data_IF_404965145839
#
_entry.id   IF_404965145839
#
_cell.length_a   1.000
_cell.length_b   1.000
_cell.length_c   1.000
_cell.angle_alpha   90.00
_cell.angle_beta   90.00
_cell.angle_gamma   90.00
#
_symmetry.space_group_name_H-M   'P 1'
#
loop_
_entity.id
_entity.type
_entity.pdbx_description
1 polymer ?
#
# COMPACT_ATOMS: atom_id res chain seq x y z
N UNK A 1 -14.16 61.95 38.90
CA UNK A 1 -14.10 61.13 38.09
C UNK A 1 -13.02 59.84 37.69
N UNK A 2 -13.38 58.62 38.73
CA UNK A 2 -12.72 57.92 38.94
C UNK A 2 -11.97 57.02 37.62
N UNK A 3 -10.46 56.66 37.13
CA UNK A 3 -10.17 55.51 36.35
C UNK A 3 -8.94 54.69 37.20
N UNK A 4 -9.52 53.23 37.11
CA UNK A 4 -8.60 52.44 38.03
C UNK A 4 -8.43 51.75 37.04
N UNK A 5 -6.90 51.41 37.04
CA UNK A 5 -6.30 51.03 36.21
C UNK A 5 -6.55 49.31 36.70
N UNK A 6 -6.42 48.19 35.71
CA UNK A 6 -6.56 46.76 35.93
C UNK A 6 -5.35 46.55 35.40
N UNK A 7 -4.28 45.80 36.11
CA UNK A 7 -3.46 44.73 35.34
C UNK A 7 -3.52 43.31 35.28
N UNK A 8 -4.20 42.92 34.07
CA UNK A 8 -4.56 41.24 33.79
C UNK A 8 -2.94 40.81 33.71
N UNK A 9 -2.66 39.75 35.23
CA UNK A 9 -1.98 39.33 34.83
C UNK A 9 -2.27 37.81 34.25
N UNK A 10 -2.46 37.70 32.94
CA UNK A 10 -2.47 36.12 32.51
C UNK A 10 -1.62 35.26 32.24
N UNK A 11 -0.86 34.66 33.79
CA UNK A 11 -0.16 33.27 33.46
C UNK A 11 -0.46 32.51 32.20
N UNK A 12 0.55 32.20 31.51
CA UNK A 12 0.32 31.26 29.82
C UNK A 12 0.68 30.11 30.23
N UNK A 13 -0.07 29.06 31.03
CA UNK A 13 -0.05 27.83 31.32
C UNK A 13 0.49 27.09 29.94
N UNK A 14 1.36 26.72 30.01
CA UNK A 14 1.69 25.98 28.29
C UNK A 14 1.36 24.97 28.19
N UNK A 15 0.16 24.55 27.04
CA UNK A 15 0.24 23.25 27.66
C UNK A 15 0.94 22.21 26.77
N UNK A 16 1.57 21.65 27.48
CA UNK A 16 2.68 20.25 27.18
C UNK A 16 2.06 19.25 26.50
N UNK A 17 2.32 19.76 24.89
CA UNK A 17 2.15 19.10 23.41
C UNK A 17 2.79 17.35 23.93
N UNK A 18 2.22 16.44 24.33
CA UNK A 18 2.66 15.18 24.32
C UNK A 18 3.54 14.98 23.14
N UNK A 19 4.90 14.69 23.26
CA UNK A 19 5.44 14.28 21.94
C UNK A 19 5.21 12.85 21.35
N UNK A 20 5.07 12.83 20.67
CA UNK A 20 5.23 11.48 20.04
C UNK A 20 5.94 10.66 19.97
N UNK A 21 6.03 9.60 20.92
CA UNK A 21 7.59 8.93 20.95
C UNK A 21 7.70 7.72 19.96
N UNK A 22 7.92 7.56 18.60
CA UNK A 22 7.96 6.74 18.12
C UNK A 22 9.34 6.39 19.13
N UNK A 23 10.01 5.11 18.82
CA UNK A 23 10.96 4.48 19.49
C UNK A 23 11.22 3.16 18.33
N UNK A 24 12.82 3.04 17.73
CA UNK A 24 13.27 2.04 17.09
C UNK A 24 13.28 1.02 18.36
N UNK A 25 12.97 -0.15 17.80
CA UNK A 25 12.41 -1.42 18.83
C UNK A 25 13.97 -2.88 18.03
N UNK A 26 14.11 -3.44 19.05
CA UNK A 26 14.90 -4.56 18.22
C UNK A 26 13.87 -5.24 17.62
N UNK A 27 14.43 -6.06 16.12
CA UNK A 27 13.13 -7.05 15.34
C UNK A 27 13.29 -8.43 16.30
N UNK A 28 14.55 -8.81 17.15
CA UNK A 28 14.20 -10.03 17.82
C UNK A 28 13.57 -9.69 19.29
N UNK A 29 13.09 -8.83 19.20
CA UNK A 29 12.12 -8.14 20.24
C UNK A 29 11.17 -9.38 20.54
N UNK A 30 10.44 -9.88 21.41
CA UNK A 30 9.41 -11.46 21.40
C UNK A 30 8.43 -10.40 21.42
N UNK A 31 8.07 -9.27 21.64
CA UNK A 31 6.55 -8.99 21.35
C UNK A 31 6.46 -8.93 20.12
N UNK A 32 7.57 -8.12 19.06
CA UNK A 32 7.54 -7.59 17.83
C UNK A 32 7.33 -9.31 16.97
N UNK A 33 8.16 -10.69 17.11
CA UNK A 33 7.56 -11.64 16.66
C UNK A 33 6.20 -12.39 16.91
N UNK A 34 5.65 -11.94 18.38
CA UNK A 34 4.30 -12.27 18.68
C UNK A 34 3.14 -11.45 17.46
N UNK A 35 3.52 -10.55 17.37
CA UNK A 35 3.34 -9.28 16.22
C UNK A 35 3.43 -10.06 14.76
N UNK A 36 3.86 -10.09 14.60
CA UNK A 36 4.24 -10.53 13.01
C UNK A 36 3.55 -12.15 13.11
N UNK A 37 3.79 -12.95 13.72
CA UNK A 37 2.70 -13.95 14.00
C UNK A 37 1.41 -13.96 13.70
N UNK A 38 0.85 -12.66 14.57
CA UNK A 38 -0.51 -12.30 14.60
C UNK A 38 -0.95 -12.12 13.53
N UNK A 39 0.01 -11.36 12.08
CA UNK A 39 0.22 -10.72 10.98
C UNK A 39 -0.27 -11.63 9.97
N UNK A 40 1.21 -12.47 10.27
CA UNK A 40 0.82 -13.42 9.35
C UNK A 40 -0.34 -14.34 8.97
N UNK A 41 -0.51 -14.67 10.50
CA UNK A 41 -1.95 -16.01 10.72
C UNK A 41 -3.15 -14.99 9.78
N UNK A 42 -3.22 -13.66 10.25
CA UNK A 42 -4.29 -13.15 9.88
C UNK A 42 -3.66 -13.16 8.23
N UNK A 43 -3.13 -12.96 7.51
CA UNK A 43 -3.16 -12.65 6.16
C UNK A 43 -3.55 -14.16 5.47
N UNK A 44 -2.23 -15.23 6.26
CA UNK A 44 -2.85 -16.74 5.56
C UNK A 44 -4.81 -16.99 5.76
N UNK A 45 -4.76 -16.72 6.47
CA UNK A 45 -6.69 -16.98 7.09
C UNK A 45 -7.18 -16.51 6.50
N UNK A 46 -7.28 -14.97 5.52
CA UNK A 46 -7.66 -14.75 4.79
C UNK A 46 -7.52 -14.96 3.47
N UNK A 47 -6.47 -15.78 2.82
CA UNK A 47 -7.21 -16.46 1.62
C UNK A 47 -7.59 -17.57 1.45
N UNK A 48 -8.03 -17.69 0.59
CA UNK A 48 -8.67 -19.06 0.69
C UNK A 48 -8.58 -20.22 -0.59
N UNK A 49 -7.29 -19.55 -1.01
CA UNK A 49 -6.74 -20.83 -1.74
C UNK A 49 -5.11 -20.89 -1.95
N UNK A 50 -4.60 -21.55 -2.63
CA UNK A 50 -3.11 -21.14 -2.66
C UNK A 50 -2.36 -22.26 -1.76
N UNK A 51 -1.32 -21.58 -2.23
CA UNK A 51 -0.04 -21.80 -0.25
C UNK A 51 0.44 -20.78 0.85
N UNK A 52 -0.01 -21.02 1.65
CA UNK A 52 0.75 -20.47 2.91
C UNK A 52 1.50 -19.52 2.97
N UNK A 53 1.67 -18.27 3.28
CA UNK A 53 2.79 -17.41 3.39
C UNK A 53 3.96 -17.46 4.38
N UNK A 54 5.31 -17.78 4.41
CA UNK A 54 6.10 -17.80 5.32
C UNK A 54 6.86 -16.82 5.22
N UNK A 55 7.14 -16.36 7.15
CA UNK A 55 8.20 -14.93 7.46
C UNK A 55 9.36 -15.40 6.59
N UNK A 56 10.14 -14.42 5.51
CA UNK A 56 11.56 -14.14 4.98
C UNK A 56 12.18 -13.37 5.67
N UNK A 57 12.20 -12.51 5.97
CA UNK A 57 12.77 -11.35 6.75
C UNK A 57 11.96 -9.99 7.48
N UNK A 58 12.24 -9.31 8.69
CA UNK A 58 11.75 -8.20 9.21
C UNK A 58 13.27 -6.92 8.50
N UNK A 59 12.38 -6.04 8.05
CA UNK A 59 12.98 -4.80 7.29
C UNK A 59 13.31 -3.85 7.98
N UNK A 60 11.84 -3.17 8.43
CA UNK A 60 11.64 -2.44 9.57
C UNK A 60 10.98 -2.66 10.74
N UNK A 61 10.86 -2.26 11.91
CA UNK A 61 10.23 -1.84 12.83
C UNK A 61 10.22 -0.86 14.08
N UNK A 62 9.12 -0.55 14.56
CA UNK A 62 8.84 1.07 14.88
C UNK A 62 7.60 0.45 16.12
N UNK A 63 7.94 1.50 17.24
CA UNK A 63 7.15 0.92 18.30
C UNK A 63 6.67 2.25 18.91
N UNK A 64 5.00 2.40 18.36
CA UNK A 64 4.46 3.85 19.33
C UNK A 64 4.10 3.81 20.20
N UNK A 65 4.22 4.64 21.65
CA UNK A 65 3.45 4.42 22.50
C UNK A 65 2.36 5.97 23.01
N UNK A 66 1.32 5.55 22.61
CA UNK A 66 0.29 6.33 23.06
C UNK A 66 -1.45 6.27 23.22
N UNK A 67 -2.19 5.70 23.76
CA UNK A 67 -2.15 5.52 25.21
C UNK A 67 -2.00 3.23 25.07
N UNK A 68 -2.01 3.18 24.18
CA UNK A 68 -2.03 2.13 23.57
C UNK A 68 -0.39 1.75 22.72
N UNK A 69 0.05 0.64 22.67
CA UNK A 69 1.16 -0.25 22.28
C UNK A 69 0.78 -0.31 20.97
N UNK A 70 1.48 0.30 19.97
CA UNK A 70 1.48 0.07 18.49
C UNK A 70 2.56 -0.14 17.85
N UNK A 71 2.97 -1.62 17.30
CA UNK A 71 4.47 -2.23 16.51
C UNK A 71 4.08 -2.10 14.94
N UNK A 72 4.59 -0.89 14.12
CA UNK A 72 4.52 -0.76 13.10
C UNK A 72 5.91 -1.21 12.13
N UNK A 73 5.70 -2.65 11.21
CA UNK A 73 6.84 -2.92 10.59
C UNK A 73 6.95 -3.42 9.45
N UNK A 74 7.42 -3.64 8.85
CA UNK A 74 7.86 -4.07 7.16
C UNK A 74 8.34 -5.42 7.51
N UNK A 75 7.88 -6.21 6.63
CA UNK A 75 8.25 -7.73 6.53
C UNK A 75 8.10 -8.29 5.15
N UNK A 76 9.25 -8.92 4.60
CA UNK A 76 9.03 -10.09 3.39
C UNK A 76 8.46 -10.92 3.68
N UNK A 77 7.72 -11.55 3.04
CA UNK A 77 7.21 -12.92 3.29
C UNK A 77 7.28 -14.25 1.42
N UNK A 78 7.63 -15.25 1.85
CA UNK A 78 7.97 -16.58 0.79
C UNK A 78 6.75 -17.15 0.84
N UNK A 79 6.43 -17.76 -0.47
CA UNK A 79 5.63 -18.68 -0.51
C UNK A 79 5.96 -19.87 0.16
N UNK A 80 5.07 -20.61 1.09
CA UNK A 80 5.73 -21.94 1.82
C UNK A 80 5.35 -23.29 0.68
N UNK A 81 5.25 -24.61 1.44
CA UNK A 81 5.07 -25.97 0.74
C UNK A 81 3.92 -25.86 1.52
N UNK A 82 2.94 -25.59 2.17
CA UNK A 82 1.87 -25.77 2.82
C UNK A 82 0.73 -25.15 1.75
N UNK A 83 -0.28 -25.70 1.83
CA UNK A 83 -1.56 -24.91 1.51
C UNK A 83 -2.06 -24.39 2.78
N UNK A 84 -3.34 -23.14 2.42
CA UNK A 84 -3.32 -22.31 3.58
C UNK A 84 -4.97 -23.01 4.17
N UNK A 85 -5.41 -24.32 3.73
CA UNK A 85 -6.28 -25.15 4.37
C UNK A 85 -6.05 -26.24 5.10
N UNK A 86 -4.63 -26.39 5.12
CA UNK A 86 -3.88 -27.39 6.12
C UNK A 86 -4.08 -27.03 7.94
N UNK A 87 -4.17 -27.99 8.74
CA UNK A 87 -3.76 -27.86 10.02
C UNK A 87 -2.65 -27.29 10.45
N UNK A 88 -1.68 -26.95 9.43
CA UNK A 88 -0.26 -26.57 10.05
C UNK A 88 -0.44 -24.61 9.76
N UNK A 89 0.67 -24.30 10.81
CA UNK A 89 0.71 -23.05 10.79
C UNK A 89 1.95 -22.78 10.10
N UNK A 90 2.35 -21.18 9.23
CA UNK A 90 3.20 -20.87 8.76
C UNK A 90 4.65 -21.34 9.43
N UNK A 91 4.53 -21.08 10.32
CA UNK A 91 5.91 -21.82 11.26
C UNK A 91 6.35 -23.30 10.82
N UNK A 92 5.32 -24.04 10.35
CA UNK A 92 5.55 -25.33 10.03
C UNK A 92 5.87 -25.57 8.47
N UNK A 93 6.00 -24.33 8.00
CA UNK A 93 5.97 -24.36 6.26
C UNK A 93 7.42 -24.62 5.70
N UNK A 94 7.87 -25.25 4.98
CA UNK A 94 9.00 -24.78 4.48
C UNK A 94 9.20 -23.98 3.10
N UNK A 95 10.42 -23.06 2.93
CA UNK A 95 9.92 -22.40 1.42
C UNK A 95 9.95 -23.20 0.57
N UNK A 96 8.92 -22.89 -0.60
CA UNK A 96 8.91 -23.29 -1.49
C UNK A 96 9.94 -22.91 -2.77
N UNK A 97 10.38 -23.58 -3.83
CA UNK A 97 11.81 -23.37 -4.72
C UNK A 97 11.87 -22.06 -4.94
N UNK A 98 13.09 -21.20 -5.06
CA UNK A 98 13.03 -19.71 -5.53
C UNK A 98 12.23 -19.21 -6.74
N UNK A 99 12.92 -20.07 -7.66
CA UNK A 99 12.14 -19.84 -9.04
C UNK A 99 10.93 -20.40 -8.86
N UNK A 100 10.13 -20.57 -8.52
CA UNK A 100 8.78 -21.43 -8.39
C UNK A 100 8.17 -20.23 -6.94
N UNK A 101 8.48 -19.53 -6.24
CA UNK A 101 7.85 -18.85 -5.08
C UNK A 101 7.36 -17.67 -5.24
N UNK A 102 6.14 -17.22 -5.06
CA UNK A 102 5.53 -16.15 -5.06
C UNK A 102 6.67 -15.28 -3.82
N UNK A 103 7.23 -13.91 -4.19
CA UNK A 103 7.31 -13.50 -3.16
C UNK A 103 6.02 -12.16 -2.69
N UNK A 104 6.29 -11.76 -1.35
CA UNK A 104 5.63 -10.46 -0.77
C UNK A 104 6.39 -9.69 0.15
N UNK A 105 6.10 -8.08 -0.06
CA UNK A 105 6.72 -6.84 0.66
C UNK A 105 5.53 -6.40 1.59
N UNK A 106 5.35 -6.75 3.05
CA UNK A 106 4.39 -6.32 3.95
C UNK A 106 4.24 -5.48 4.72
N UNK A 107 3.65 -4.36 4.52
CA UNK A 107 3.96 -3.41 5.64
C UNK A 107 2.14 -3.09 6.71
N UNK A 108 2.73 -3.56 8.11
CA UNK A 108 1.76 -3.76 9.24
C UNK A 108 1.71 -2.59 10.71
N UNK A 109 0.56 -2.27 10.60
CA UNK A 109 -0.17 -1.84 12.26
C UNK A 109 -0.22 -2.73 13.38
N UNK A 110 0.08 -3.05 14.19
CA UNK A 110 -0.47 -4.28 15.22
C UNK A 110 -0.40 -3.82 16.83
N UNK A 111 -2.14 -3.52 17.11
CA UNK A 111 -2.08 -3.14 18.17
C UNK A 111 -1.95 -4.15 19.59
N UNK A 112 -0.80 -3.67 20.24
CA UNK A 112 -1.30 -4.85 22.30
C UNK A 112 -1.92 -3.82 22.94
N UNK A 113 -2.55 -4.32 23.68
CA UNK A 113 -3.63 -4.21 24.42
C UNK A 113 -3.81 -5.02 25.79
N UNK A 114 -3.95 -5.20 26.62
CA UNK A 114 -4.15 -5.49 27.62
C UNK A 114 -3.60 -6.35 28.06
N UNK A 115 -3.86 -8.05 28.24
CA UNK A 115 -2.83 -9.03 28.63
C UNK A 115 -2.50 -9.51 27.54
N UNK A 116 -1.46 -8.35 26.86
CA UNK A 116 -0.67 -9.30 25.68
C UNK A 116 -1.53 -9.49 24.79
N UNK A 117 -2.48 -9.04 24.09
CA UNK A 117 -3.29 -9.51 23.30
C UNK A 117 -2.87 -8.19 21.89
N UNK A 118 -2.72 -9.00 21.31
CA UNK A 118 -2.11 -8.52 19.58
C UNK A 118 -3.02 -8.43 18.86
N UNK A 119 -3.59 -7.41 18.29
CA UNK A 119 -4.73 -7.23 17.08
C UNK A 119 -4.19 -6.83 15.90
N UNK A 120 -4.17 -6.96 14.69
CA UNK A 120 -3.95 -6.53 13.57
C UNK A 120 -4.79 -5.36 13.47
N UNK A 121 -4.14 -3.89 13.06
CA UNK A 121 -4.99 -2.84 12.89
C UNK A 121 -4.68 -2.36 11.34
N UNK A 122 -4.06 -2.54 10.90
CA UNK A 122 -3.87 -2.20 9.27
C UNK A 122 -2.77 -3.45 8.67
N UNK A 123 -3.03 -3.65 7.65
CA UNK A 123 -1.90 -5.19 6.98
C UNK A 123 -2.31 -4.57 5.30
N UNK A 124 -1.38 -4.51 4.72
CA UNK A 124 -1.08 -4.25 3.21
C UNK A 124 0.16 -4.84 2.61
N UNK A 125 0.36 -5.90 2.03
CA UNK A 125 1.06 -6.61 1.80
C UNK A 125 1.16 -6.69 -0.30
N UNK A 126 1.88 -6.20 -0.38
CA UNK A 126 2.16 -6.50 -2.45
C UNK A 126 2.66 -7.70 -2.58
N UNK A 127 1.98 -8.54 -3.59
CA UNK A 127 2.69 -9.54 -3.88
C UNK A 127 3.47 -9.64 -5.24
N UNK A 128 4.47 -10.12 -5.28
CA UNK A 128 5.17 -10.24 -6.36
C UNK A 128 4.97 -11.41 -7.05
N UNK A 129 4.16 -12.48 -7.84
CA UNK A 129 4.59 -13.82 -8.22
C UNK A 129 5.83 -14.28 -8.56
N UNK A 130 5.82 -15.21 -8.30
CA UNK A 130 7.12 -15.81 -8.95
C UNK A 130 7.55 -15.49 -10.43
N UNK A 131 8.70 -15.71 -10.62
CA UNK A 131 9.26 -15.49 -12.31
C UNK A 131 8.42 -16.78 -12.36
N UNK A 132 7.06 -17.30 -13.01
CA UNK A 132 7.08 -18.91 -13.07
C UNK A 132 8.09 -19.17 -13.91
N UNK A 133 7.89 -20.57 -14.30
CA UNK A 133 8.56 -20.68 -15.94
C UNK A 133 7.53 -20.28 -16.61
N UNK A 134 8.09 -20.18 -17.34
CA UNK A 134 7.48 -20.04 -18.82
C UNK A 134 5.85 -20.79 -18.96
N UNK A 135 4.92 -19.77 -18.75
CA UNK A 135 3.65 -20.96 -18.36
C UNK A 135 3.06 -21.39 -19.58
N UNK A 136 3.79 -22.38 -20.20
CA UNK A 136 2.84 -23.95 -20.25
C UNK A 136 2.76 -24.48 -18.94
N UNK A 137 1.68 -23.77 -18.36
CA UNK A 137 0.86 -24.73 -17.67
C UNK A 137 0.50 -25.67 -17.99
N UNK A 138 1.02 -26.91 -17.98
CA UNK A 138 0.60 -28.44 -19.10
C UNK A 138 -0.83 -28.26 -17.73
N UNK A 139 -2.22 -27.59 -18.19
CA UNK A 139 -3.28 -27.85 -17.19
C UNK A 139 -3.32 -29.35 -18.00
N UNK A 140 -3.52 -30.66 -17.38
CA UNK A 140 -3.77 -31.72 -17.71
C UNK A 140 -5.31 -31.88 -18.31
N UNK A 141 -5.87 -31.05 -18.11
CA UNK A 141 -7.40 -30.54 -18.53
C UNK A 141 -7.91 -29.46 -19.27
N UNK A 142 -7.78 -29.28 -20.55
CA UNK A 142 -7.88 -28.05 -21.06
C UNK A 142 -8.98 -27.89 -21.22
N UNK A 143 -10.31 -28.57 -20.66
CA UNK A 143 -11.25 -28.38 -20.41
C UNK A 143 -11.89 -27.79 -19.03
N UNK A 144 -10.95 -27.71 -17.95
CA UNK A 144 -11.04 -27.30 -16.47
C UNK A 144 -11.20 -26.07 -17.01
N UNK A 145 -12.51 -25.05 -15.94
CA UNK A 145 -12.14 -23.78 -15.24
C UNK A 145 -11.23 -23.99 -14.82
N UNK A 146 -9.76 -22.56 -14.86
CA UNK A 146 -9.05 -22.42 -14.48
C UNK A 146 -8.70 -20.95 -14.33
N UNK A 147 -8.27 -20.34 -13.03
CA UNK A 147 -8.11 -18.95 -12.99
C UNK A 147 -7.27 -18.10 -13.82
N UNK A 148 -7.77 -16.99 -14.26
CA UNK A 148 -6.81 -15.94 -14.98
C UNK A 148 -6.62 -14.51 -13.91
N UNK A 149 -5.58 -13.59 -14.48
CA UNK A 149 -5.31 -12.84 -13.96
C UNK A 149 -6.55 -12.05 -14.23
N UNK A 150 -6.64 -11.14 -13.27
CA UNK A 150 -7.68 -9.76 -13.37
C UNK A 150 -7.55 -9.02 -14.38
N UNK A 151 -6.20 -8.68 -14.12
CA UNK A 151 -5.65 -7.82 -15.24
C UNK A 151 -5.20 -8.46 -16.79
N UNK A 152 -6.25 -9.59 -16.75
CA UNK A 152 -5.49 -10.35 -18.27
C UNK A 152 -6.59 -9.44 -19.27
N UNK A 153 -5.40 -8.78 -20.39
CA UNK A 153 -6.37 -7.70 -21.31
C UNK A 153 -7.39 -9.10 -22.31
N UNK A 154 -7.24 -10.26 -22.25
CA UNK A 154 -8.50 -10.88 -22.83
C UNK A 154 -9.87 -10.72 -21.89
N UNK A 155 -9.81 -9.80 -20.91
CA UNK A 155 -11.05 -10.11 -20.02
C UNK A 155 -12.11 -8.61 -21.07
N UNK A 156 -11.26 -8.04 -21.51
CA UNK A 156 -11.76 -6.51 -21.75
C UNK A 156 -13.23 -6.51 -22.60
N UNK A 157 -13.17 -7.17 -24.14
CA UNK A 157 -14.17 -7.63 -24.46
C UNK A 157 -15.58 -7.97 -24.06
N UNK A 158 -15.35 -8.82 -22.74
CA UNK A 158 -16.51 -9.35 -21.52
C UNK A 158 -16.50 -8.03 -20.96
N UNK A 159 -15.85 -8.01 -20.49
CA UNK A 159 -15.92 -6.42 -18.95
C UNK A 159 -16.63 -5.62 -19.98
N UNK A 160 -16.40 -5.04 -21.21
CA UNK A 160 -17.49 -3.94 -21.72
C UNK A 160 -18.47 -4.35 -22.15
N UNK A 161 -18.89 -5.39 -22.13
CA UNK A 161 -20.71 -6.32 -22.98
C UNK A 161 -20.67 -6.23 -21.23
N UNK A 162 -20.25 -6.28 -20.21
CA UNK A 162 -20.82 -6.70 -18.84
C UNK A 162 -21.42 -5.21 -18.57
N UNK A 163 -20.31 -4.49 -18.47
CA UNK A 163 -21.05 -2.95 -17.81
C UNK A 163 -22.11 -2.53 -18.97
N UNK A 164 -22.23 -2.63 -20.22
CA UNK A 164 -23.06 -2.23 -20.94
C UNK A 164 -24.58 -3.27 -20.99
N UNK A 165 -24.27 -4.43 -20.55
CA UNK A 165 -25.31 -5.06 -20.31
C UNK A 165 -26.43 -4.72 -19.02
N UNK A 166 -25.17 -4.09 -17.66
CA UNK A 166 -26.01 -4.31 -16.96
C UNK A 166 -27.03 -2.79 -16.45
N UNK A 167 -26.45 -1.56 -17.74
CA UNK A 167 -26.96 -0.30 -17.60
C UNK A 167 -28.08 -0.12 -18.86
N UNK A 168 -27.73 -1.53 -19.75
CA UNK A 168 -29.37 -1.41 -20.35
C UNK A 168 -30.31 -2.35 -19.93
N UNK A 169 -29.48 -2.83 -18.60
CA UNK A 169 -31.12 -4.01 -18.38
C UNK A 169 -31.41 -3.94 -16.52
N UNK A 170 -30.88 -2.76 -16.32
CA UNK A 170 -31.10 -2.52 -14.86
C UNK A 170 -32.30 -1.19 -15.22
N UNK A 171 -33.30 -1.35 -14.02
CA UNK A 171 -34.28 -0.31 -13.56
C UNK A 171 -33.47 1.35 -13.28
N UNK A 172 -32.16 0.96 -13.24
CA UNK A 172 -31.29 2.24 -12.17
C UNK A 172 -31.46 3.03 -12.90
N UNK A 173 -31.67 4.70 -12.25
CA UNK A 173 -31.63 5.60 -13.11
C UNK A 173 -30.24 6.40 -13.51
N UNK A 174 -29.14 5.93 -13.06
CA UNK A 174 -27.87 6.08 -12.93
C UNK A 174 -27.23 5.28 -13.72
N UNK A 175 -26.09 5.68 -14.05
CA UNK A 175 -25.34 4.54 -15.24
C UNK A 175 -24.30 3.94 -14.12
N UNK A 176 -23.90 3.43 -13.88
CA UNK A 176 -22.55 2.46 -13.13
C UNK A 176 -21.11 2.02 -14.48
N UNK A 177 -20.23 2.49 -13.43
CA UNK A 177 -18.74 1.79 -14.20
C UNK A 177 -18.72 0.82 -12.95
N UNK A 178 -17.32 -0.28 -13.74
CA UNK A 178 -16.47 -1.34 -13.53
C UNK A 178 -15.51 -0.38 -12.11
N UNK A 179 -15.69 -0.91 -10.73
CA UNK A 179 -14.69 -0.74 -9.87
C UNK A 179 -13.48 -1.39 -9.67
N UNK A 180 -13.92 -2.66 -9.45
CA UNK A 180 -12.80 -3.71 -8.98
C UNK A 180 -13.39 -4.99 -9.88
N UNK A 181 -12.67 -5.90 -10.13
CA UNK A 181 -12.61 -7.11 -10.31
C UNK A 181 -12.11 -7.94 -9.19
N UNK A 182 -12.91 -8.96 -8.58
CA UNK A 182 -12.60 -9.63 -7.45
C UNK A 182 -11.78 -10.69 -7.89
N UNK A 183 -11.85 -11.53 -9.36
CA UNK A 183 -11.68 -12.75 -9.58
C UNK A 183 -12.47 -13.04 -10.66
N UNK A 184 -11.67 -13.54 -11.50
CA UNK A 184 -11.37 -13.99 -12.97
C UNK A 184 -11.13 -15.54 -13.14
N UNK A 185 -12.47 -16.45 -14.30
CA UNK A 185 -11.74 -18.15 -14.07
C UNK A 185 -12.20 -18.22 -15.82
N UNK A 186 -11.38 -18.94 -16.68
CA UNK A 186 -11.39 -19.29 -18.33
C UNK A 186 -11.82 -20.68 -18.08
N UNK A 187 -12.26 -21.28 -19.30
CA UNK A 187 -12.37 -22.96 -19.58
C UNK A 187 -12.95 -22.77 -21.18
N UNK A 188 -11.72 -23.24 -21.59
CA UNK A 188 -11.49 -23.56 -22.82
C UNK A 188 -13.02 -25.42 -23.37
N UNK A 189 -13.65 -24.34 -24.27
CA UNK A 189 -14.47 -25.15 -25.15
C UNK A 189 -14.66 -24.96 -26.74
N UNK A 190 -15.94 -25.30 -27.81
CA UNK A 190 -15.58 -24.58 -28.55
C UNK A 190 -15.59 -23.17 -28.89
N UNK A 191 -14.13 -22.19 -28.19
CA UNK A 191 -14.75 -20.72 -27.72
C UNK A 191 -13.76 -21.22 -26.18
N UNK A 192 -14.49 -20.13 -25.71
CA UNK A 192 -14.03 -19.53 -24.18
C UNK A 192 -15.74 -19.55 -23.52
N UNK A 193 -15.34 -20.06 -22.22
CA UNK A 193 -16.57 -19.62 -20.92
C UNK A 193 -15.65 -18.65 -20.00
N UNK A 194 -16.17 -17.80 -19.63
CA UNK A 194 -15.53 -17.01 -18.50
C UNK A 194 -16.64 -16.82 -17.28
N UNK A 195 -16.39 -17.29 -16.23
CA UNK A 195 -17.11 -16.47 -14.85
C UNK A 195 -15.80 -15.39 -14.49
N UNK A 196 -16.77 -14.75 -14.27
CA UNK A 196 -15.95 -13.22 -13.49
C UNK A 196 -16.54 -12.39 -12.61
N UNK A 197 -16.31 -12.40 -11.75
CA UNK A 197 -16.69 -11.66 -9.99
C UNK A 197 -16.08 -10.15 -9.79
N UNK A 198 -17.10 -9.35 -9.74
CA UNK A 198 -16.46 -7.74 -10.13
C UNK A 198 -17.46 -6.99 -9.29
N UNK A 199 -16.90 -5.84 -8.68
CA UNK A 199 -17.71 -4.24 -8.11
C UNK A 199 -18.44 -3.44 -9.14
N UNK A 200 -19.44 -2.83 -9.33
CA UNK A 200 -19.79 -2.13 -10.09
C UNK A 200 -20.24 -0.71 -8.93
N UNK A 201 -19.92 0.39 -9.35
CA UNK A 201 -20.11 1.66 -8.96
C UNK A 201 -20.75 2.57 -9.55
N UNK A 202 -22.20 3.06 -8.71
CA UNK A 202 -22.60 4.12 -9.54
C UNK A 202 -22.11 5.41 -9.85
N UNK A 203 -22.37 6.25 -11.06
CA UNK A 203 -21.56 7.21 -11.47
C UNK A 203 -23.02 8.34 -11.49
N UNK A 204 -22.77 9.61 -11.52
CA UNK A 204 -23.12 11.11 -11.64
C UNK A 204 -23.85 10.96 -12.94
N UNK A 205 -23.72 10.25 -13.88
CA UNK A 205 -24.42 10.30 -14.96
C UNK A 205 -25.97 9.52 -15.04
N UNK A 206 -26.69 10.27 -15.36
CA UNK A 206 -28.13 9.90 -15.31
C UNK A 206 -28.72 9.37 -16.92
N UNK A 207 -28.86 8.13 -16.71
CA UNK A 207 -29.72 7.25 -18.08
C UNK A 207 -30.22 7.97 -19.06
N UNK A 208 -31.36 9.11 -18.59
CA UNK A 208 -32.10 10.01 -19.39
C UNK A 208 -31.38 11.14 -19.82
N UNK A 209 -29.91 11.52 -19.82
CA UNK A 209 -28.91 11.99 -19.89
C UNK A 209 -28.01 11.59 -21.11
N UNK A 210 -27.44 10.23 -20.65
CA UNK A 210 -26.68 9.73 -21.28
C UNK A 210 -26.98 8.44 -21.39
N UNK A 211 -26.98 8.18 -23.00
CA UNK A 211 -26.95 6.85 -23.43
C UNK A 211 -26.50 5.77 -23.27
N UNK A 212 -25.05 5.99 -23.15
CA UNK A 212 -24.11 5.24 -22.19
C UNK A 212 -22.86 5.74 -21.29
N UNK A 213 -21.99 5.19 -21.02
CA UNK A 213 -21.05 5.45 -19.90
C UNK A 213 -20.07 6.86 -21.20
N UNK A 214 -19.72 7.99 -20.77
CA UNK A 214 -18.43 9.00 -21.55
C UNK A 214 -17.29 9.39 -20.10
N UNK A 215 -16.54 9.84 -21.17
CA UNK A 215 -15.20 10.13 -20.23
C UNK A 215 -15.79 11.25 -18.91
N UNK A 216 -16.66 11.75 -19.17
CA UNK A 216 -17.28 12.41 -17.97
C UNK A 216 -18.14 12.07 -16.58
N UNK A 217 -18.68 10.58 -16.97
CA UNK A 217 -19.06 9.81 -15.85
C UNK A 217 -18.24 9.82 -14.75
N UNK A 218 -18.38 10.42 -13.72
CA UNK A 218 -17.31 10.12 -12.25
C UNK A 218 -17.69 8.80 -11.34
N UNK A 219 -17.80 8.12 -10.74
CA UNK A 219 -18.04 6.98 -9.86
C UNK A 219 -18.42 8.12 -8.24
N UNK A 220 -19.72 8.01 -7.71
CA UNK A 220 -19.73 8.69 -6.31
C UNK A 220 -19.14 7.88 -5.35
N UNK A 221 -18.95 8.88 -4.75
CA UNK A 221 -18.37 8.42 -3.30
C UNK A 221 -19.64 7.75 -2.41
N UNK A 222 -20.97 8.26 -2.49
CA UNK A 222 -21.60 7.59 -1.54
C UNK A 222 -22.80 6.71 -2.71
N UNK A 223 -22.60 6.49 -4.15
CA UNK A 223 -23.18 5.91 -5.07
C UNK A 223 -23.20 4.14 -4.34
N UNK A 224 -24.63 3.89 -5.14
CA UNK A 224 -24.79 2.46 -4.72
C UNK A 224 -23.91 1.21 -5.13
N UNK A 225 -23.25 0.38 -4.43
CA UNK A 225 -21.95 -0.57 -5.13
C UNK A 225 -23.10 -1.88 -5.24
N UNK A 226 -22.55 -2.15 -6.26
CA UNK A 226 -23.22 -3.81 -6.58
C UNK A 226 -22.13 -4.65 -7.01
N UNK A 227 -22.10 -6.03 -6.13
CA UNK A 227 -21.12 -7.10 -6.25
C UNK A 227 -22.03 -7.96 -7.72
N UNK A 228 -21.29 -7.97 -8.51
CA UNK A 228 -21.83 -9.11 -9.73
C UNK A 228 -21.10 -10.08 -10.23
N UNK A 229 -21.99 -11.35 -10.60
CA UNK A 229 -20.82 -12.81 -11.06
C UNK A 229 -21.62 -12.55 -12.86
N UNK A 230 -20.71 -12.71 -13.34
CA UNK A 230 -21.39 -13.06 -14.78
C UNK A 230 -20.40 -14.25 -15.45
N UNK A 231 -21.17 -14.90 -16.14
CA UNK A 231 -21.04 -15.97 -17.10
C UNK A 231 -21.09 -15.80 -18.28
N UNK A 232 -20.04 -15.71 -18.80
CA UNK A 232 -19.67 -15.51 -20.63
C UNK A 232 -19.75 -16.56 -21.66
N UNK A 233 -20.39 -17.12 -22.11
CA UNK A 233 -19.73 -18.10 -23.14
C UNK A 233 -19.00 -16.95 -24.70
N UNK A 234 -17.65 -17.12 -25.03
CA UNK A 234 -17.18 -16.36 -25.79
C UNK A 234 -16.85 -17.75 -27.47
N UNK A 235 -17.51 -17.29 -28.43
CA UNK A 235 -17.62 -18.06 -29.37
C UNK A 235 -16.26 -18.23 -30.19
N UNK A 236 -15.57 -18.84 -30.94
CA UNK A 236 -14.55 -18.83 -32.15
C UNK A 236 -14.27 -17.96 -33.07
N UNK A 237 -15.39 -16.73 -32.97
CA UNK A 237 -15.09 -15.88 -33.80
C UNK A 237 -14.97 -14.23 -32.74
N UNK A 238 -14.64 -14.75 -31.38
CA UNK A 238 -14.58 -13.98 -30.46
C UNK A 238 -16.00 -12.85 -30.19
N UNK A 239 -16.62 -13.46 -30.40
CA UNK A 239 -18.33 -12.84 -29.87
C UNK A 239 -18.72 -13.54 -28.75
N UNK A 240 -19.22 -12.70 -27.60
CA UNK A 240 -20.42 -13.01 -26.88
C UNK A 240 -20.72 -13.83 -26.99
N UNK A 241 -21.23 -14.90 -27.54
CA UNK A 241 -22.58 -15.71 -27.76
C UNK A 241 -23.56 -16.24 -26.96
N UNK A 242 -23.27 -16.65 -25.07
CA UNK A 242 -24.41 -16.88 -24.53
C UNK A 242 -23.28 -15.56 -23.18
N UNK A 243 -24.56 -15.14 -22.51
CA UNK A 243 -24.11 -14.70 -21.47
C UNK A 243 -25.09 -13.98 -20.42
N UNK A 244 -24.88 -14.18 -18.67
CA UNK A 244 -25.56 -14.11 -17.82
C UNK A 244 -25.03 -13.49 -16.73
N UNK A 245 -26.22 -12.45 -16.05
CA UNK A 245 -24.83 -11.61 -15.06
C UNK A 245 -25.91 -11.55 -13.70
N UNK A 246 -25.56 -12.08 -12.89
CA UNK A 246 -25.99 -11.63 -11.43
C UNK A 246 -25.23 -10.53 -10.49
N UNK A 247 -26.53 -9.95 -10.19
CA UNK A 247 -26.13 -8.62 -9.60
C UNK A 247 -26.68 -8.34 -8.30
N UNK A 248 -26.12 -7.94 -7.25
CA UNK A 248 -26.80 -8.12 -5.82
C UNK A 248 -26.18 -6.34 -5.56
N UNK A 249 -27.27 -6.07 -4.38
CA UNK A 249 -26.79 -4.15 -3.51
C UNK A 249 -25.79 -4.88 -2.84
N UNK A 250 -24.85 -4.64 -2.54
CA UNK A 250 -23.37 -4.89 -2.02
C UNK A 250 -23.76 -4.14 -0.67
N UNK A 251 -24.38 -4.89 0.48
CA UNK A 251 -24.52 -4.25 1.74
C UNK A 251 -22.80 -4.99 2.33
N UNK A 252 -21.95 -4.14 2.38
CA UNK A 252 -20.77 -4.31 2.99
C UNK A 252 -20.95 -3.71 4.60
N UNK A 253 -20.79 -4.90 5.21
CA UNK A 253 -21.07 -4.55 7.03
C UNK A 253 -20.18 -3.52 7.10
N UNK A 254 -20.12 -2.23 7.81
CA UNK A 254 -19.30 -1.21 8.22
C UNK A 254 -18.08 -0.47 6.76
N UNK A 255 -19.33 -0.20 6.04
CA UNK A 255 -18.64 1.11 5.34
C UNK A 255 -19.11 2.37 5.98
N UNK A 256 -19.12 2.60 7.53
CA UNK A 256 -19.07 3.98 7.59
C UNK A 256 -17.76 4.60 7.17
N UNK A 257 -17.56 4.95 6.34
CA UNK A 257 -16.43 6.09 5.71
C UNK A 257 -16.89 7.33 6.99
N UNK A 258 -15.92 7.88 7.35
CA UNK A 258 -16.16 9.06 8.15
C UNK A 258 -16.98 9.97 7.56
N UNK A 259 -18.14 10.48 7.87
CA UNK A 259 -18.73 11.50 6.87
C UNK A 259 -17.07 12.66 6.81
N UNK A 260 -16.45 12.92 5.06
CA UNK A 260 -15.41 13.62 5.75
C UNK A 260 -16.02 15.15 5.24
N UNK A 261 -16.53 15.48 6.41
CA UNK A 261 -17.19 17.21 7.09
C UNK A 261 -16.35 17.36 6.22
N UNK A 262 -16.56 17.99 5.08
CA UNK A 262 -16.29 19.10 3.68
C UNK A 262 -15.49 19.97 4.33
N UNK A 263 -14.71 19.98 5.63
CA UNK A 263 -14.16 21.82 5.91
C UNK A 263 -12.94 21.57 4.67
N UNK A 264 -13.57 23.20 4.01
CA UNK A 264 -12.56 23.48 2.86
C UNK A 264 -10.74 23.80 3.13
N UNK A 265 -11.14 23.90 4.77
CA UNK A 265 -9.68 24.65 5.86
C UNK A 265 -9.57 23.48 6.28
N UNK A 266 -9.58 21.90 6.20
CA UNK A 266 -8.78 20.75 6.67
C UNK A 266 -7.93 20.01 5.84
N UNK A 267 -6.86 20.06 6.67
CA UNK A 267 -5.60 18.98 5.74
C UNK A 267 -6.10 18.01 4.76
N UNK A 268 -6.08 17.94 3.91
CA UNK A 268 -6.06 16.52 3.13
C UNK A 268 -4.90 15.81 2.58
N UNK A 269 -5.23 14.61 2.43
CA UNK A 269 -3.87 13.79 1.98
C UNK A 269 -3.84 13.83 0.41
N UNK A 270 -2.86 14.49 -0.04
CA UNK A 270 -2.32 14.00 -1.66
C UNK A 270 -1.65 13.40 -1.93
N UNK A 271 -1.21 12.47 -3.08
CA UNK A 271 -0.50 11.80 -3.74
C UNK A 271 0.83 11.98 -3.11
N UNK A 272 1.96 11.16 -2.69
CA UNK A 272 3.69 11.77 -2.68
C UNK A 272 4.22 11.70 -4.20
N UNK A 273 3.55 11.34 -5.27
CA UNK A 273 4.08 12.19 -6.43
C UNK A 273 3.42 12.95 -7.50
N UNK A 274 2.77 13.81 -6.55
CA UNK A 274 1.52 14.53 -7.18
C UNK A 274 2.74 15.07 -8.17
N UNK A 275 2.27 16.18 -8.77
CA UNK A 275 3.35 17.43 -9.33
C UNK A 275 3.19 18.77 -8.61
N UNK A 276 2.23 18.79 -7.43
CA UNK A 276 1.96 19.88 -6.80
C UNK A 276 2.74 20.27 -5.65
N UNK A 277 3.83 18.91 -5.75
CA UNK A 277 4.79 18.67 -4.57
C UNK A 277 6.19 18.91 -4.71
N UNK A 278 6.21 18.99 -6.33
CA UNK A 278 7.48 19.54 -6.76
C UNK A 278 8.18 20.95 -6.13
N UNK A 279 7.49 22.07 -6.40
CA UNK A 279 8.34 23.39 -5.69
C UNK A 279 8.25 23.29 -3.94
N UNK A 280 6.92 23.10 -3.41
CA UNK A 280 7.41 22.46 -1.57
C UNK A 280 8.47 21.69 -1.49
N UNK A 281 9.11 21.05 -1.99
CA UNK A 281 9.73 19.45 -1.88
C UNK A 281 11.30 20.46 -2.19
N UNK A 282 11.41 21.10 -3.31
CA UNK A 282 12.59 21.82 -3.98
C UNK A 282 12.96 22.71 -2.32
N UNK A 283 11.92 23.20 -1.71
CA UNK A 283 12.03 24.39 -1.03
C UNK A 283 12.29 23.80 -0.22
N UNK A 284 11.62 22.47 0.69
CA UNK A 284 12.33 21.98 1.70
C UNK A 284 13.15 21.14 1.47
N UNK A 285 13.99 20.78 0.61
CA UNK A 285 15.66 20.52 0.44
C UNK A 285 16.67 21.64 0.33
N UNK A 286 16.18 22.76 -0.22
CA UNK A 286 16.69 23.88 -0.08
C UNK A 286 16.97 24.34 1.29
N UNK A 287 15.98 24.15 2.07
CA UNK A 287 15.81 25.11 3.08
C UNK A 287 16.64 23.87 4.52
N UNK A 288 16.29 22.67 4.33
CA UNK A 288 17.56 21.75 4.94
C UNK A 288 18.69 21.54 4.98
N UNK A 289 19.52 21.82 3.76
CA UNK A 289 20.64 21.90 3.40
C UNK A 289 21.16 23.28 3.87
N UNK A 290 20.42 24.80 3.78
CA UNK A 290 20.78 25.82 4.51
C UNK A 290 21.02 25.83 5.42
N UNK A 291 20.05 25.42 6.85
CA UNK A 291 20.21 25.08 7.89
C UNK A 291 20.99 23.89 8.86
N UNK A 292 20.84 22.87 8.03
CA UNK A 292 21.62 21.87 8.44
C UNK A 292 23.49 21.96 8.42
N UNK A 293 24.08 22.14 9.40
CA UNK A 293 25.60 22.44 9.34
C UNK A 293 26.65 21.11 8.96
N UNK A 294 25.66 19.80 8.64
CA UNK A 294 27.04 18.91 7.58
C UNK A 294 27.79 19.50 7.03
N UNK A 295 28.42 18.65 6.78
CA UNK A 295 30.08 18.63 5.70
C UNK A 295 29.19 18.44 4.04
N UNK A 296 28.61 17.59 4.11
CA UNK A 296 27.42 17.08 2.99
C UNK A 296 26.57 17.52 2.34
N UNK A 297 25.69 17.50 1.44
CA UNK A 297 24.55 18.11 1.49
C UNK A 297 23.55 16.44 1.04
N UNK A 298 22.33 16.51 1.52
CA UNK A 298 21.24 15.94 1.72
C UNK A 298 20.67 16.06 0.44
N UNK A 299 19.75 14.93 0.25
CA UNK A 299 18.99 14.53 -0.96
C UNK A 299 17.59 13.84 -0.03
N UNK A 300 16.45 14.11 -0.97
CA UNK A 300 14.99 13.45 -0.32
C UNK A 300 15.01 12.39 -1.60
N UNK A 301 15.41 11.26 -0.45
CA UNK A 301 15.17 9.43 -0.94
C UNK A 301 13.71 9.09 -0.96
N UNK A 302 12.85 9.51 0.02
CA UNK A 302 11.54 8.99 -0.07
C UNK A 302 10.60 10.22 0.50
N UNK A 303 9.51 10.45 -0.25
CA UNK A 303 8.73 10.66 0.51
C UNK A 303 7.59 10.19 1.36
N UNK A 304 7.13 9.89 2.57
CA UNK A 304 5.88 9.16 3.11
C UNK A 304 4.90 9.55 3.01
N UNK A 305 4.53 10.64 3.20
CA UNK A 305 3.62 11.18 3.60
C UNK A 305 3.22 12.79 2.96
N UNK A 306 2.19 13.01 2.16
CA UNK A 306 1.36 15.06 1.95
C UNK A 306 0.76 14.83 2.37
N UNK A 307 -0.03 16.13 2.61
CA UNK A 307 -1.22 16.44 2.97
C UNK A 307 -1.19 17.97 2.62
N UNK A 308 -1.98 18.53 1.87
CA UNK A 308 -2.23 20.43 1.76
C UNK A 308 -3.61 20.60 2.38
N UNK A 309 -3.75 21.84 2.69
CA UNK A 309 -4.31 22.61 3.56
C UNK A 309 -4.67 23.76 2.76
N UNK A 310 -6.08 24.46 2.41
CA UNK A 310 -6.47 25.63 2.16
C UNK A 310 -6.56 26.56 3.04
N UNK A 311 -5.84 28.18 3.20
CA UNK A 311 -5.64 28.64 4.18
C UNK A 311 -5.69 30.28 3.11
N UNK A 312 -5.15 31.55 3.94
CA UNK A 312 -4.41 32.57 3.07
C UNK A 312 -3.51 32.15 1.81
N UNK A 313 -3.98 30.74 1.10
CA UNK A 313 -2.88 30.29 0.61
C UNK A 313 -2.50 28.65 0.45
N UNK A 314 -1.67 27.85 0.26
CA UNK A 314 -1.71 26.57 0.42
C UNK A 314 -0.59 26.66 1.73
N UNK A 315 -0.86 25.88 2.17
CA UNK A 315 -0.11 25.01 3.55
C UNK A 315 0.45 23.57 3.08
N UNK A 316 1.17 22.75 3.18
CA UNK A 316 1.71 21.74 2.92
C UNK A 316 2.17 21.11 3.85
N UNK A 317 2.09 19.47 3.84
CA UNK A 317 2.73 19.05 5.20
C UNK A 317 3.24 17.97 4.63
N UNK A 318 4.76 17.75 4.82
CA UNK A 318 5.23 17.01 4.21
C UNK A 318 6.33 15.95 4.98
N UNK A 319 6.09 14.72 5.27
CA UNK A 319 6.92 13.84 6.18
C UNK A 319 7.81 12.92 4.45
N UNK A 320 9.15 13.10 5.05
CA UNK A 320 10.24 12.51 4.15
C UNK A 320 11.63 11.62 4.42
N UNK A 321 12.26 11.38 3.93
CA UNK A 321 13.72 11.00 4.51
C UNK A 321 14.35 11.19 3.72
N UNK A 322 15.77 12.19 4.32
CA UNK A 322 16.77 12.64 3.16
C UNK A 322 18.20 11.95 3.60
N UNK A 323 18.40 11.28 2.49
CA UNK A 323 19.92 10.30 2.55
C UNK A 323 21.18 11.90 2.09
N UNK A 324 21.94 11.41 2.82
CA UNK A 324 23.68 12.46 2.68
C UNK A 324 23.96 12.07 1.11
N UNK A 325 24.33 12.79 0.68
CA UNK A 325 25.25 12.78 -0.77
C UNK A 325 26.53 12.68 -0.68
N UNK A 326 27.45 12.39 -2.06
CA UNK A 326 28.92 12.69 -1.54
C UNK A 326 28.83 14.36 -2.06
N UNK A 327 28.32 14.79 -2.56
CA UNK A 327 28.60 16.28 -2.68
C UNK A 327 28.64 16.89 -1.17
N UNK A 328 30.20 17.35 -0.98
CA UNK A 328 30.44 18.42 0.20
C UNK A 328 30.26 19.88 -0.30
N UNK A 329 29.46 20.53 0.57
CA UNK A 329 29.34 22.07 0.83
C UNK A 329 30.37 23.18 0.72
N UNK A 330 31.75 22.63 0.60
CA UNK A 330 33.08 23.01 0.65
C UNK A 330 33.18 23.17 -0.60
N UNK A 331 33.27 21.85 -1.34
CA UNK A 331 33.21 21.85 -2.70
C UNK A 331 32.35 22.53 -4.01
N UNK A 332 31.06 22.24 -3.26
CA UNK A 332 29.95 22.76 -4.46
C UNK A 332 29.22 23.48 -3.61
N UNK A 333 28.66 24.79 -4.59
CA UNK A 333 28.04 25.88 -4.19
C UNK A 333 26.58 25.37 -4.06
N UNK A 334 26.19 24.67 -4.43
CA UNK A 334 24.78 23.85 -4.84
C UNK A 334 24.40 22.72 -4.79
N UNK A 335 23.53 22.18 -4.35
CA UNK A 335 22.95 20.73 -4.39
C UNK A 335 22.80 20.12 -5.80
N UNK A 336 23.61 19.62 -6.70
CA UNK A 336 23.37 19.64 -8.21
C UNK A 336 22.37 18.12 -8.23
N UNK A 337 21.88 17.79 -9.25
CA UNK A 337 21.29 16.43 -9.66
C UNK A 337 22.03 15.37 -9.73
N UNK A 338 23.74 15.58 -10.57
CA UNK A 338 25.04 14.95 -10.36
C UNK A 338 24.91 14.06 -8.38
N UNK A 339 24.56 14.43 -7.79
CA UNK A 339 24.93 14.27 -6.19
C UNK A 339 24.31 13.32 -6.12
N UNK A 340 25.21 12.09 -6.24
CA UNK A 340 24.77 10.76 -5.84
C UNK A 340 24.67 10.29 -4.46
N UNK A 341 23.75 9.57 -4.13
CA UNK A 341 23.63 9.45 -2.18
C UNK A 341 24.60 8.43 -1.41
N UNK A 342 25.44 8.60 -0.85
CA UNK A 342 26.36 8.24 -0.24
C UNK A 342 26.02 7.14 0.59
N UNK A 343 26.45 5.54 -0.14
CA UNK A 343 26.74 4.21 0.91
C UNK A 343 27.69 3.96 1.61
N UNK A 344 28.03 4.18 2.68
CA UNK A 344 26.74 4.68 3.60
C UNK A 344 27.19 6.01 4.05
N UNK A 345 25.80 6.41 4.33
CA UNK A 345 25.63 7.84 4.70
C UNK A 345 24.50 8.08 5.53
N UNK A 346 24.86 9.29 6.30
CA UNK A 346 23.56 9.58 7.00
C UNK A 346 21.63 9.49 6.53
N UNK A 347 21.16 9.57 7.33
CA UNK A 347 19.89 9.34 6.97
C UNK A 347 19.23 10.21 7.79
N UNK A 348 18.36 10.93 7.82
CA UNK A 348 17.78 12.19 8.62
C UNK A 348 16.00 11.65 7.96
N UNK A 349 15.26 11.38 9.43
CA UNK A 349 13.97 12.15 9.22
C UNK A 349 13.27 13.11 9.43
N UNK A 350 12.10 13.79 8.32
CA UNK A 350 12.18 15.08 8.14
C UNK A 350 10.67 15.53 8.05
N UNK A 351 10.37 16.48 8.53
CA UNK A 351 9.02 17.17 8.30
C UNK A 351 9.16 18.60 7.74
N UNK A 352 8.50 18.73 6.62
CA UNK A 352 8.43 20.05 6.25
C UNK A 352 7.05 20.61 6.30
N UNK A 353 7.17 21.76 6.60
CA UNK A 353 5.80 22.50 6.75
C UNK A 353 5.92 23.83 5.53
N UNK A 354 5.61 23.44 4.25
CA UNK A 354 5.58 24.45 3.19
C UNK A 354 4.33 25.29 3.10
N UNK A 355 4.49 26.91 3.74
CA UNK A 355 3.25 27.69 2.90
C UNK A 355 3.63 28.30 2.23
N UNK A 356 2.67 28.55 0.77
CA UNK A 356 2.56 28.93 -0.26
C UNK A 356 1.94 29.90 -0.64
N UNK A 357 2.16 31.43 -0.96
CA UNK A 357 1.07 32.30 -0.79
C UNK A 357 1.47 32.90 -2.62
N UNK A 358 0.67 32.32 -3.44
CA UNK A 358 0.88 32.09 -4.83
C UNK A 358 0.79 34.19 -5.36
N UNK A 359 -0.09 34.82 -5.04
CA UNK A 359 -0.35 36.40 -5.27
C UNK A 359 0.43 37.05 -4.45
N UNK A 360 1.18 36.74 -3.59
CA UNK A 360 2.54 37.31 -2.94
C UNK A 360 4.02 36.67 -3.44
N UNK A 361 3.96 35.63 -4.31
CA UNK A 361 4.65 34.85 -4.75
C UNK A 361 6.09 34.70 -3.42
N UNK A 362 5.50 34.02 -2.53
CA UNK A 362 6.61 33.79 -1.31
C UNK A 362 5.91 32.86 -1.02
N UNK A 363 7.48 31.87 -0.63
CA UNK A 363 7.14 30.70 -0.16
C UNK A 363 8.05 30.57 1.50
N UNK A 364 7.42 29.97 2.38
CA UNK A 364 7.79 29.82 3.89
C UNK A 364 8.19 28.16 3.96
N UNK A 365 9.01 27.82 3.82
CA UNK A 365 9.28 26.54 3.90
C UNK A 365 10.09 26.45 5.42
N UNK A 366 9.61 25.38 6.60
CA UNK A 366 10.24 25.00 7.67
C UNK A 366 10.47 23.96 7.18
N UNK A 367 11.74 23.16 8.16
CA UNK A 367 12.08 21.74 8.18
C UNK A 367 12.77 21.32 9.23
N UNK A 368 12.11 20.26 10.05
CA UNK A 368 12.53 19.99 11.19
C UNK A 368 13.10 18.40 10.88
N UNK A 369 14.51 18.11 11.18
CA UNK A 369 14.41 16.52 11.03
C UNK A 369 15.23 16.19 12.32
N UNK A 370 15.26 15.15 12.23
CA UNK A 370 15.78 14.25 13.26
C UNK A 370 16.90 13.12 12.85
N UNK A 371 18.22 12.85 13.39
CA UNK A 371 19.07 11.95 12.70
C UNK A 371 18.52 10.18 12.84
N UNK A 372 18.25 10.34 12.04
CA UNK A 372 18.33 8.46 12.38
C UNK A 372 19.82 8.14 11.97
N UNK A 373 20.45 8.02 13.06
CA UNK A 373 21.58 7.40 13.28
C UNK A 373 22.24 6.07 12.47
N UNK A 374 23.53 6.41 11.99
CA UNK A 374 24.09 5.38 11.47
C UNK A 374 23.91 4.23 12.49
N UNK A 375 22.51 3.19 12.28
CA UNK A 375 22.43 2.10 12.63
C UNK A 375 22.45 1.49 11.45
N UNK A 376 23.03 0.66 10.87
CA UNK A 376 23.16 -0.60 10.55
C UNK A 376 21.57 -1.17 10.54
N UNK A 377 20.28 -0.62 9.57
CA UNK A 377 18.85 -1.73 9.69
C UNK A 377 19.42 -2.58 9.34
N UNK A 378 19.79 -3.65 10.37
CA UNK A 378 20.10 -5.26 10.16
C UNK A 378 18.82 -5.78 9.49
N UNK A 379 18.45 -6.23 8.68
CA UNK A 379 17.38 -7.15 8.02
C UNK A 379 17.57 -8.35 8.71
N UNK A 380 16.93 -8.36 9.29
CA UNK A 380 16.48 -9.40 10.28
C UNK A 380 16.17 -10.98 9.93
N UNK A 381 16.80 -11.44 9.07
CA UNK A 381 16.72 -12.71 8.64
C UNK A 381 16.31 -13.42 9.51
N UNK A 382 14.72 -14.25 9.57
CA UNK A 382 14.48 -15.16 10.53
C UNK A 382 15.00 -15.78 10.32
N UNK A 383 15.80 -16.64 11.12
CA UNK A 383 16.21 -18.21 11.60
C UNK A 383 15.36 -18.83 11.18
N UNK A 384 14.32 -19.04 10.60
CA UNK A 384 13.77 -20.02 10.44
C UNK A 384 14.27 -21.39 9.47
N UNK A 385 14.93 -22.11 10.78
CA UNK A 385 15.79 -23.00 10.09
C UNK A 385 16.69 -23.30 8.50
N UNK A 386 17.73 -23.26 8.83
CA UNK A 386 19.32 -23.67 7.75
C UNK A 386 18.17 -24.78 6.70
N UNK A 387 18.59 -24.45 5.60
CA UNK A 387 18.22 -25.46 4.82
C UNK A 387 19.66 -26.10 4.80
N UNK A 388 19.14 -27.90 5.47
CA UNK A 388 20.29 -28.85 5.28
C UNK A 388 20.56 -28.68 3.69
N UNK A 389 21.72 -28.07 3.66
CA UNK A 389 22.09 -28.66 2.03
C UNK A 389 22.09 -30.10 1.76
N UNK A 390 21.37 -30.43 0.47
CA UNK A 390 20.70 -31.87 0.42
C UNK A 390 22.60 -32.62 0.24
N UNK A 391 22.13 -33.87 0.73
CA UNK A 391 23.54 -34.85 0.87
C UNK A 391 23.82 -34.99 -0.73
N UNK A 392 25.14 -35.07 -1.01
CA UNK A 392 25.39 -35.20 -2.12
C UNK A 392 25.58 -36.67 -2.67
N UNK A 393 24.92 -36.91 -3.88
CA UNK A 393 25.18 -38.20 -4.63
C UNK A 393 26.10 -39.21 -4.30
N UNK A 394 27.01 -39.66 -3.67
CA UNK A 394 28.21 -40.14 -4.06
C UNK A 394 27.24 -40.98 -5.22
N UNK A 395 28.34 -41.26 -6.30
CA UNK A 395 28.63 -42.43 -7.47
C UNK A 395 28.49 -43.63 -6.64
N UNK A 396 27.60 -44.71 -6.65
CA UNK A 396 28.05 -45.99 -6.45
C UNK A 396 29.26 -46.29 -7.58
N UNK A 397 30.46 -47.21 -7.18
CA UNK A 397 30.80 -47.55 -8.13
C UNK A 397 30.87 -48.75 -9.09
N UNK A 398 30.69 -49.22 -9.91
CA UNK A 398 30.24 -50.22 -10.80
C UNK A 398 31.79 -51.18 -10.46
N UNK A 399 31.89 -51.47 -9.32
CA UNK A 399 32.73 -52.94 -8.99
C UNK A 399 31.85 -54.26 -9.06
N UNK A 400 31.25 -54.83 -10.25
CA UNK A 400 31.68 -56.22 -10.43
C UNK A 400 32.01 -56.39 -11.97
#
# INVERSE_FOLDING_TARGET
MKLIAILFLCSRLLPSLTQESSQEIDCNHQDVFKAVDTALKKYNSGNKSGNQFVLYRITEVTKIDNPDIFYSFKYEIKEGDCLVQSDKTWQDCDYKDPAQAATGECTVTVAKRGNEKFSVATQTCQITPAEGPVVTAQYDCLGCLHPISTSSPELQPVLRHTIQHFNNKSDHLHLFHLHEIKSAQRQVVAGWNYEINYLIVQTNCSKEKFPSLTPECTSLSNGDIHECTDKAHVDLQLRVASFSQECSLYQGKDFVQPLVKICAGCPRDIPVNSPELEEPLNHSIAKLNAENNAVFYFKIDLVEKATVQVVAGKKYSIVFTARETTCSKQSNEELTESCEIKKPGQILKCNASVYVVPWEKKIYPTVKCQLLGQRHLRSCEYKGRQQEAGAELVPESEVN
#
